data_IF_247779629920
#
_entry.id   IF_247779629920
#
_cell.length_a   1.000
_cell.length_b   1.000
_cell.length_c   1.000
_cell.angle_alpha   90.00
_cell.angle_beta   90.00
_cell.angle_gamma   90.00
#
_symmetry.space_group_name_H-M   'P 1'
#
loop_
_entity.id
_entity.type
_entity.pdbx_description
1 polymer ?
#
# COMPACT_ATOMS: atom_id res chain seq x y z
N UNK A 1 -6.77 -2.20 -9.52
CA UNK A 1 -7.25 -2.79 -10.37
C UNK A 1 -7.50 -1.74 -11.49
N UNK A 2 -8.48 -0.81 -11.88
CA UNK A 2 -8.68 0.40 -12.41
C UNK A 2 -7.64 1.33 -12.83
N UNK A 3 -6.28 1.58 -11.83
CA UNK A 3 -5.48 2.22 -12.22
C UNK A 3 -4.44 1.63 -12.66
N UNK A 4 -4.03 0.33 -12.77
CA UNK A 4 -3.18 -0.48 -13.74
C UNK A 4 -3.91 -0.83 -14.22
N UNK A 5 -5.02 -0.81 -14.96
CA UNK A 5 -5.45 -1.14 -16.59
C UNK A 5 -5.64 0.13 -16.96
N UNK A 6 -5.84 1.70 -16.69
CA UNK A 6 -5.72 2.61 -17.26
C UNK A 6 -4.54 3.01 -17.24
N UNK A 7 -3.12 2.80 -16.13
CA UNK A 7 -1.85 3.35 -16.97
C UNK A 7 -1.50 2.33 -18.33
N UNK A 8 -2.11 1.15 -17.78
CA UNK A 8 -1.56 0.04 -19.42
C UNK A 8 -2.13 0.56 -20.18
N UNK A 9 -3.56 0.96 -20.28
CA UNK A 9 -4.30 1.38 -21.60
C UNK A 9 -3.11 2.97 -22.24
N UNK A 10 -3.54 3.96 -21.11
CA UNK A 10 -2.56 5.29 -21.77
C UNK A 10 -1.35 4.89 -22.09
N UNK A 11 -0.02 4.19 -21.38
CA UNK A 11 0.87 3.96 -22.05
C UNK A 11 1.27 2.92 -23.79
N UNK A 12 0.05 1.98 -23.75
CA UNK A 12 -0.30 1.97 -24.95
C UNK A 12 -0.90 2.77 -25.99
N UNK A 13 -1.65 3.73 -25.89
CA UNK A 13 -1.53 4.91 -26.92
C UNK A 13 -1.02 5.99 -26.88
N UNK A 14 0.16 6.26 -25.87
CA UNK A 14 0.94 6.80 -25.79
C UNK A 14 2.17 5.93 -26.46
N UNK A 15 2.18 4.89 -26.88
CA UNK A 15 3.35 4.39 -27.25
C UNK A 15 2.90 4.47 -28.98
N UNK A 16 1.93 3.92 -29.42
CA UNK A 16 1.19 4.21 -30.76
C UNK A 16 1.34 5.99 -31.13
N UNK A 17 0.79 6.25 -30.34
CA UNK A 17 0.89 8.49 -30.77
C UNK A 17 2.48 8.29 -31.29
N UNK A 18 3.42 8.31 -30.32
CA UNK A 18 5.10 8.51 -30.37
C UNK A 18 5.79 7.29 -31.81
N UNK A 19 4.62 6.86 -32.13
CA UNK A 19 5.00 5.91 -33.48
C UNK A 19 6.66 5.10 -32.90
N UNK A 20 6.43 4.25 -31.79
CA UNK A 20 7.70 3.61 -31.25
C UNK A 20 7.90 1.99 -31.94
N UNK A 21 8.99 1.99 -32.58
CA UNK A 21 9.21 1.36 -33.07
C UNK A 21 9.28 -0.65 -32.38
N UNK A 22 9.25 -1.39 -32.91
CA UNK A 22 8.50 -2.72 -32.36
C UNK A 22 7.04 -2.82 -31.83
N UNK A 23 6.80 -4.00 -31.34
CA UNK A 23 5.35 -4.38 -31.21
C UNK A 23 5.12 -3.58 -29.74
N UNK A 24 3.46 -2.85 -29.89
CA UNK A 24 3.71 -1.97 -28.73
C UNK A 24 2.94 -2.63 -27.75
N UNK A 25 2.71 -3.74 -28.04
CA UNK A 25 2.08 -4.56 -26.30
C UNK A 25 1.22 -4.40 -26.14
N UNK A 26 -0.08 -5.07 -26.44
CA UNK A 26 -1.10 -4.75 -25.87
C UNK A 26 -1.71 -4.68 -24.17
N UNK A 27 -2.70 -3.80 -23.76
CA UNK A 27 -2.20 -3.79 -22.42
C UNK A 27 -3.67 -5.56 -22.46
N UNK A 28 -2.70 -6.21 -21.22
CA UNK A 28 -3.17 -7.44 -20.98
C UNK A 28 -3.43 -7.87 -19.56
N UNK A 29 -4.91 -8.46 -18.90
CA UNK A 29 -5.09 -8.64 -17.72
C UNK A 29 -3.93 -9.48 -16.67
N UNK A 30 -3.65 -9.30 -15.90
CA UNK A 30 -3.32 -10.27 -14.64
C UNK A 30 -4.22 -11.46 -14.66
N UNK A 31 -3.38 -12.38 -15.11
CA UNK A 31 -4.22 -13.87 -14.26
C UNK A 31 -4.37 -14.22 -13.03
N UNK A 32 -3.47 -14.05 -12.38
CA UNK A 32 -3.41 -14.13 -10.66
C UNK A 32 -3.75 -13.02 -9.86
N UNK A 33 -4.44 -12.24 -9.74
CA UNK A 33 -4.77 -11.30 -8.69
C UNK A 33 -4.93 -11.53 -7.39
N UNK A 34 -4.03 -11.82 -6.85
CA UNK A 34 -4.20 -11.65 -4.76
C UNK A 34 -5.01 -10.26 -3.97
N UNK A 35 -4.83 -9.60 -5.09
CA UNK A 35 -5.67 -8.40 -4.52
C UNK A 35 -6.52 -7.30 -5.61
N UNK A 36 -7.56 -6.82 -4.16
CA UNK A 36 -8.48 -5.33 -4.90
C UNK A 36 -8.22 -4.25 -4.48
N UNK A 37 -8.35 -3.49 -4.60
CA UNK A 37 -8.07 -1.89 -4.18
C UNK A 37 -9.33 -1.67 -4.74
N UNK A 38 -10.11 -0.87 -3.44
CA UNK A 38 -11.51 0.04 -3.86
C UNK A 38 -11.17 1.48 -3.11
N UNK A 39 -11.00 2.85 -4.05
CA UNK A 39 -11.32 3.81 -3.60
C UNK A 39 -12.06 4.34 -2.43
N UNK A 40 -12.89 5.26 -3.63
CA UNK A 40 -14.29 5.71 -2.63
C UNK A 40 -15.69 5.16 -2.79
N UNK A 41 -15.33 4.49 -3.62
CA UNK A 41 -16.69 3.68 -3.82
C UNK A 41 -16.69 2.31 -4.22
N UNK A 42 -17.48 1.25 -4.22
CA UNK A 42 -17.64 0.31 -4.95
C UNK A 42 -17.78 -0.44 -3.34
N UNK A 43 -17.94 -0.19 -2.28
CA UNK A 43 -17.85 -0.69 -0.70
C UNK A 43 -18.76 0.17 -0.05
N UNK A 44 -19.45 -0.44 1.21
CA UNK A 44 -19.89 0.30 2.33
C UNK A 44 -19.38 -0.71 3.26
N UNK A 45 -19.35 0.17 4.63
CA UNK A 45 -19.00 -0.59 5.97
C UNK A 45 -20.34 -0.31 6.84
N UNK A 46 -21.08 -1.18 7.66
CA UNK A 46 -21.81 -0.98 8.31
C UNK A 46 -21.52 -0.24 9.27
N UNK A 47 -22.57 0.15 9.77
CA UNK A 47 -23.05 1.40 11.09
C UNK A 47 -21.64 1.48 12.49
N UNK A 48 -22.10 -0.64 12.88
CA UNK A 48 -21.41 -0.97 14.04
C UNK A 48 -19.39 -1.43 13.27
N UNK A 49 -19.59 -1.10 12.34
CA UNK A 49 -17.49 -1.24 11.46
C UNK A 49 -17.45 -2.73 11.35
N UNK A 50 -18.38 -4.12 11.32
CA UNK A 50 -18.11 -5.33 11.72
C UNK A 50 -18.47 -5.59 10.41
N UNK A 51 -19.00 -4.93 9.55
CA UNK A 51 -19.56 -5.66 8.40
C UNK A 51 -19.01 -4.96 6.92
N UNK A 52 -18.29 -5.52 6.30
CA UNK A 52 -18.07 -4.70 5.09
C UNK A 52 -18.69 -5.47 3.41
N UNK A 53 -19.39 -4.66 2.86
CA UNK A 53 -20.23 -4.67 2.13
C UNK A 53 -19.38 -4.05 0.69
N UNK A 54 -19.41 -5.29 0.40
CA UNK A 54 -18.63 -4.93 -1.61
C UNK A 54 -20.28 -4.64 -2.31
N UNK A 55 -20.26 -3.03 -3.35
CA UNK A 55 -21.47 -3.38 -3.66
C UNK A 55 -21.30 -3.32 -5.28
N UNK A 56 -19.96 -3.87 -5.86
CA UNK A 56 -19.79 -4.18 -7.61
C UNK A 56 -20.15 -5.14 -7.86
N UNK A 57 -20.61 -5.45 -9.49
CA UNK A 57 -21.01 -6.36 -9.77
C UNK A 57 -19.72 -7.49 -9.70
N UNK A 58 -19.01 -7.79 -8.92
CA UNK A 58 -17.88 -8.87 -8.55
C UNK A 58 -18.84 -10.37 -7.44
N UNK A 59 -19.71 -9.83 -7.42
CA UNK A 59 -20.84 -11.29 -6.29
C UNK A 59 -19.85 -11.19 -4.91
N UNK A 60 -19.10 -10.50 -4.87
CA UNK A 60 -18.38 -10.80 -3.02
C UNK A 60 -19.40 -10.64 -2.20
N UNK A 61 -20.47 -9.77 -2.67
CA UNK A 61 -21.42 -9.44 -1.42
C UNK A 61 -20.87 -8.62 -0.14
N UNK A 62 -20.94 -9.61 1.16
CA UNK A 62 -21.21 -8.96 2.47
C UNK A 62 -20.30 -10.03 3.36
N UNK A 63 -19.04 -9.16 4.03
CA UNK A 63 -18.41 -10.00 4.93
C UNK A 63 -18.54 -9.74 5.82
N UNK A 64 -18.05 -10.79 6.85
CA UNK A 64 -17.93 -9.98 8.70
C UNK A 64 -16.41 -9.75 8.91
N UNK A 65 -15.63 -8.75 9.42
CA UNK A 65 -14.87 -8.30 9.42
C UNK A 65 -14.09 -8.93 10.89
N UNK A 66 -13.38 -9.59 10.58
CA UNK A 66 -12.90 -10.31 12.13
C UNK A 66 -11.41 -10.02 12.55
N UNK A 67 -10.94 -8.88 13.58
CA UNK A 67 -10.00 -8.78 13.75
C UNK A 67 -9.94 -8.38 15.12
N UNK A 68 -8.89 -7.57 15.74
CA UNK A 68 -8.59 -7.02 17.28
C UNK A 68 -8.56 -5.74 17.56
N UNK A 69 -8.41 -4.93 15.81
CA UNK A 69 -8.86 -3.53 16.05
C UNK A 69 -9.66 -2.92 16.00
N UNK A 70 -10.51 -2.14 16.66
CA UNK A 70 -11.62 -1.64 16.67
C UNK A 70 -11.61 -0.21 15.48
N UNK A 71 -12.32 -0.83 14.23
CA UNK A 71 -12.64 0.34 13.34
C UNK A 71 -13.57 1.33 13.72
N UNK A 72 -14.51 1.42 14.90
CA UNK A 72 -15.28 2.52 15.37
C UNK A 72 -14.36 3.98 15.56
N UNK A 73 -13.53 3.46 16.09
CA UNK A 73 -12.24 4.71 16.58
C UNK A 73 -12.33 6.21 15.85
N UNK A 74 -12.63 5.65 13.91
CA UNK A 74 -12.09 6.13 13.06
C UNK A 74 -13.66 6.63 12.44
N UNK A 75 -13.99 8.09 12.17
CA UNK A 75 -14.73 8.46 11.40
C UNK A 75 -14.98 7.68 10.07
N UNK A 76 -15.99 7.43 9.04
CA UNK A 76 -16.43 6.91 8.36
C UNK A 76 -15.73 7.84 6.92
N UNK A 77 -15.06 8.77 7.07
CA UNK A 77 -14.87 9.84 6.01
C UNK A 77 -13.35 9.94 5.73
N UNK A 78 -12.34 9.47 6.93
CA UNK A 78 -11.56 9.13 6.85
C UNK A 78 -10.55 8.02 6.55
N UNK A 79 -11.92 7.24 6.26
CA UNK A 79 -11.08 5.28 5.67
C UNK A 79 -11.48 6.06 3.81
N UNK A 80 -10.30 6.28 3.69
CA UNK A 80 -10.18 6.56 2.43
C UNK A 80 -9.68 5.33 1.05
N UNK A 81 -9.26 4.32 1.00
CA UNK A 81 -9.18 2.90 0.58
C UNK A 81 -9.39 1.94 1.53
N UNK A 82 -10.49 1.03 0.54
CA UNK A 82 -10.18 -0.49 0.96
C UNK A 82 -9.14 -1.31 0.55
N UNK A 83 -8.49 -2.46 0.54
CA UNK A 83 -7.98 -3.34 0.10
C UNK A 83 -8.13 -4.81 0.34
N UNK A 84 -8.75 -5.67 -0.62
CA UNK A 84 -8.94 -6.94 0.17
C UNK A 84 -7.61 -7.69 -0.79
N UNK A 85 -6.84 -8.29 0.27
CA UNK A 85 -6.10 -9.17 -0.11
C UNK A 85 -5.69 -10.60 0.62
N UNK A 86 -5.71 -11.45 -0.47
CA UNK A 86 -5.23 -12.73 -1.02
C UNK A 86 -3.86 -13.29 -0.33
N UNK A 87 -3.52 -14.22 1.10
CA UNK A 87 -2.69 -14.40 1.50
C UNK A 87 -2.45 -16.17 1.95
N UNK A 88 -1.63 -16.64 1.89
CA UNK A 88 -1.25 -17.64 2.38
C UNK A 88 -2.30 -18.78 2.95
N UNK A 89 -2.76 -18.24 4.51
CA UNK A 89 -3.09 -17.89 5.65
C UNK A 89 -4.58 -17.61 5.66
N UNK A 90 -5.08 -16.61 4.34
CA UNK A 90 -6.80 -16.41 4.21
C UNK A 90 -6.63 -15.00 3.19
N UNK A 91 -7.79 -14.32 3.89
CA UNK A 91 -8.60 -13.37 3.13
C UNK A 91 -8.43 -12.09 3.97
N UNK A 92 -7.66 -10.95 3.89
CA UNK A 92 -7.63 -9.62 4.87
C UNK A 92 -8.37 -8.53 4.16
N UNK A 93 -9.01 -7.63 5.34
CA UNK A 93 -9.09 -6.49 4.52
C UNK A 93 -8.25 -5.34 5.26
N UNK A 94 -7.37 -4.56 4.76
CA UNK A 94 -6.41 -3.74 4.85
C UNK A 94 -7.24 -2.80 4.58
N UNK A 95 -7.57 -1.40 5.99
CA UNK A 95 -8.29 -0.22 5.80
C UNK A 95 -7.15 0.88 5.53
N UNK A 96 -6.82 1.77 4.99
CA UNK A 96 -6.45 3.29 4.67
C UNK A 96 -7.15 4.15 5.11
N UNK A 97 -6.23 4.93 6.18
CA UNK A 97 -7.25 5.80 7.15
C UNK A 97 -6.27 6.48 6.90
N UNK A 98 -6.68 8.02 6.57
CA UNK A 98 -6.28 9.60 6.44
C UNK A 98 -6.45 9.62 7.89
N UNK A 99 -5.23 10.20 8.78
CA UNK A 99 -5.11 10.42 10.23
C UNK A 99 -3.71 11.46 10.37
N UNK A 100 -3.87 12.37 10.37
CA UNK A 100 -3.21 13.87 10.49
C UNK A 100 -2.42 13.13 11.99
N UNK A 101 -1.18 12.90 12.05
CA UNK A 101 -0.38 12.62 13.10
C UNK A 101 0.31 13.71 13.95
N UNK A 102 -0.44 14.14 14.05
CA UNK A 102 0.32 15.70 15.34
C UNK A 102 1.48 14.82 16.41
N UNK A 103 2.55 15.21 15.91
CA UNK A 103 3.87 14.59 17.49
C UNK A 103 4.07 16.05 18.14
N UNK A 104 3.42 16.30 19.51
CA UNK A 104 4.45 18.02 19.75
C UNK A 104 5.29 17.75 19.99
N UNK A 105 6.68 17.35 19.91
CA UNK A 105 7.92 17.29 19.80
C UNK A 105 8.55 18.70 20.14
N UNK A 106 9.03 18.91 21.24
CA UNK A 106 9.59 20.06 21.00
C UNK A 106 11.11 20.50 20.50
N UNK A 107 11.23 21.51 19.87
CA UNK A 107 12.33 21.70 19.06
C UNK A 107 14.02 21.78 19.62
N UNK A 108 14.45 20.85 19.92
CA UNK A 108 15.82 20.43 20.84
C UNK A 108 16.60 21.37 20.22
N UNK A 109 16.59 22.52 19.42
CA UNK A 109 18.00 23.11 19.02
C UNK A 109 18.76 22.77 18.13
N UNK A 110 18.80 21.59 18.06
CA UNK A 110 20.29 20.70 17.21
C UNK A 110 19.57 20.06 16.15
N UNK A 111 20.17 20.58 14.89
CA UNK A 111 19.62 19.91 13.88
C UNK A 111 21.04 18.62 13.42
N UNK A 112 19.95 17.48 13.38
CA UNK A 112 21.05 16.53 13.21
C UNK A 112 21.17 15.66 11.70
N UNK A 113 21.98 15.80 10.82
CA UNK A 113 22.03 15.28 9.50
C UNK A 113 22.54 13.59 9.69
N UNK A 114 21.82 13.00 8.95
CA UNK A 114 21.91 11.60 8.80
C UNK A 114 21.74 11.03 7.91
N UNK A 115 23.24 10.44 7.47
CA UNK A 115 23.19 9.91 6.13
C UNK A 115 23.68 8.36 6.41
N UNK A 116 22.91 7.88 5.28
CA UNK A 116 22.40 6.53 5.41
C UNK A 116 22.94 5.54 4.43
N UNK A 117 23.63 4.36 4.34
CA UNK A 117 24.76 4.00 3.47
C UNK A 117 24.17 2.27 3.52
N UNK A 118 25.60 1.64 2.61
CA UNK A 118 25.48 0.07 2.65
C UNK A 118 26.77 -0.31 3.86
N UNK A 119 28.09 0.78 3.85
CA UNK A 119 28.51 0.78 4.95
C UNK A 119 28.40 0.64 6.38
N UNK A 120 28.00 1.88 6.74
CA UNK A 120 26.82 1.89 7.94
C UNK A 120 25.64 1.96 8.17
N UNK A 121 24.68 1.68 8.83
CA UNK A 121 23.20 1.85 8.89
C UNK A 121 22.91 3.09 8.52
N UNK A 122 23.60 4.10 9.79
CA UNK A 122 23.42 5.60 9.22
C UNK A 122 24.93 6.03 10.44
N UNK A 123 24.85 6.93 9.56
CA UNK A 123 26.15 8.00 9.77
C UNK A 123 25.49 9.51 10.54
N UNK A 124 25.92 10.17 11.33
CA UNK A 124 24.94 11.45 11.71
C UNK A 124 26.32 12.46 11.83
N UNK A 125 25.71 13.62 11.63
CA UNK A 125 26.66 14.93 12.35
C UNK A 125 28.03 15.55 12.97
N UNK A 126 27.25 14.56 14.51
CA UNK A 126 28.27 13.94 14.98
C UNK A 126 29.01 12.92 15.10
N UNK A 127 29.48 12.69 14.22
CA UNK A 127 30.49 11.41 13.84
C UNK A 127 30.12 10.15 14.55
N UNK A 128 28.55 10.07 15.19
CA UNK A 128 28.19 8.37 15.46
C UNK A 128 27.98 7.78 14.59
N UNK A 129 28.54 6.23 14.73
CA UNK A 129 27.95 5.32 13.23
C UNK A 129 27.33 4.18 14.21
N UNK A 130 26.12 3.56 13.31
CA UNK A 130 25.74 2.45 13.57
C UNK A 130 26.30 1.68 12.58
N UNK A 131 26.67 0.47 13.13
CA UNK A 131 27.08 -0.79 11.98
C UNK A 131 25.45 -1.02 11.12
N UNK A 132 26.18 -1.46 10.03
CA UNK A 132 24.62 -2.10 9.29
C UNK A 132 24.93 -3.65 9.27
N UNK A 133 23.57 -3.98 10.51
CA UNK A 133 23.49 -5.01 10.39
C UNK A 133 23.54 -5.92 9.16
N UNK A 134 24.03 -7.17 8.71
CA UNK A 134 24.26 -7.70 7.23
C UNK A 134 23.57 -8.85 7.41
N UNK A 135 21.86 -9.57 7.28
CA UNK A 135 21.44 -10.54 7.78
C UNK A 135 21.27 -11.29 6.53
N UNK A 136 21.34 -10.09 5.12
CA UNK A 136 20.91 -10.76 3.83
C UNK A 136 22.41 -11.65 3.57
N UNK A 137 23.30 -11.41 3.51
CA UNK A 137 24.72 -12.08 3.32
C UNK A 137 24.73 -13.24 4.43
N UNK A 138 24.54 -13.50 5.23
CA UNK A 138 24.53 -14.76 6.17
C UNK A 138 23.58 -15.65 5.76
N UNK A 139 22.03 -15.67 5.56
CA UNK A 139 21.63 -16.07 5.35
C UNK A 139 21.77 -16.89 3.72
N UNK A 140 22.13 -16.14 3.22
CA UNK A 140 22.43 -16.33 1.53
C UNK A 140 23.49 -17.51 1.12
N UNK A 141 24.44 -18.18 2.69
CA UNK A 141 25.32 -18.90 2.64
C UNK A 141 24.81 -20.31 3.22
N UNK A 142 23.67 -20.71 3.39
CA UNK A 142 22.96 -21.23 4.26
C UNK A 142 22.38 -22.66 2.96
#
# INVERSE_FOLDING_TARGET
MAERAWASISRFYENCKKRIPGKKGYPKFKKFSRSVEYKTSGWRVSENRKILTITDKTGIGKLKLVGSRDLNCYQSKQIKRIRLVCRADGYYAQFCIEIERKESVEFTGKELGLDVGLNHFYTDSEGNQIENPRYLRKDEKA
#
